data_IF_345395749655
#
_entry.id   IF_345395749655
#
_cell.length_a   1.000
_cell.length_b   1.000
_cell.length_c   1.000
_cell.angle_alpha   90.00
_cell.angle_beta   90.00
_cell.angle_gamma   90.00
#
_symmetry.space_group_name_H-M   'P 1'
#
loop_
_entity.id
_entity.type
_entity.pdbx_description
1 polymer ?
#
# COMPACT_ATOMS: atom_id res chain seq x y z
N UNK A 1 -24.27 3.34 7.48
CA UNK A 1 -23.63 4.29 6.54
C UNK A 1 -23.52 4.84 5.55
N UNK A 2 -22.10 4.83 5.08
CA UNK A 2 -21.44 4.96 3.93
C UNK A 2 -21.97 3.60 2.74
N UNK A 3 -22.03 2.54 3.03
CA UNK A 3 -22.36 1.12 2.26
C UNK A 3 -23.19 1.37 1.93
N UNK A 4 -24.65 1.62 2.76
CA UNK A 4 -26.02 1.69 2.40
C UNK A 4 -26.50 2.87 1.20
N UNK A 5 -25.48 3.97 1.26
CA UNK A 5 -25.70 5.11 0.51
C UNK A 5 -24.95 4.90 -0.73
N UNK A 6 -23.93 3.85 -0.84
CA UNK A 6 -23.22 3.72 -1.87
C UNK A 6 -24.49 2.44 -2.56
N UNK A 7 -24.67 1.39 -1.75
CA UNK A 7 -25.41 0.34 -2.15
C UNK A 7 -27.04 0.92 -3.03
N UNK A 8 -27.58 1.68 -2.54
CA UNK A 8 -28.69 2.72 -2.91
C UNK A 8 -28.13 3.50 -4.14
N UNK A 9 -27.28 4.17 -5.01
CA UNK A 9 -26.50 4.17 -5.80
C UNK A 9 -25.83 3.57 -6.67
N UNK A 10 -25.52 2.78 -6.43
CA UNK A 10 -25.34 1.51 -7.13
C UNK A 10 -26.43 0.61 -8.45
N UNK A 11 -27.49 1.16 -8.08
CA UNK A 11 -28.93 0.69 -8.94
C UNK A 11 -28.77 1.60 -10.43
N UNK A 12 -28.49 2.90 -9.93
CA UNK A 12 -28.42 3.85 -10.81
C UNK A 12 -27.04 4.06 -12.05
N UNK A 13 -25.82 3.14 -11.57
CA UNK A 13 -24.85 3.11 -12.49
C UNK A 13 -24.82 1.75 -13.04
N UNK A 14 -24.79 2.21 -14.68
CA UNK A 14 -24.67 1.46 -15.69
C UNK A 14 -23.22 0.84 -16.05
N UNK A 15 -22.47 1.81 -15.26
CA UNK A 15 -20.64 1.21 -15.88
C UNK A 15 -19.74 0.89 -15.12
N UNK A 16 -20.69 0.29 -14.10
CA UNK A 16 -19.44 0.13 -12.75
C UNK A 16 -18.02 -1.41 -13.16
N UNK A 17 -18.32 -2.54 -14.16
CA UNK A 17 -17.82 -3.13 -14.61
C UNK A 17 -16.13 -2.37 -14.92
N UNK A 18 -16.08 -1.40 -15.72
CA UNK A 18 -15.14 -0.63 -15.96
C UNK A 18 -14.03 -0.15 -15.02
N UNK A 19 -14.93 0.53 -13.61
CA UNK A 19 -13.88 0.73 -12.91
C UNK A 19 -12.80 0.03 -12.04
N UNK A 20 -13.21 -1.74 -11.62
CA UNK A 20 -12.13 -2.37 -11.25
C UNK A 20 -11.13 -3.00 -12.74
N UNK A 21 -11.45 -2.73 -14.00
CA UNK A 21 -10.60 -3.20 -14.95
C UNK A 21 -9.45 -2.09 -14.92
N UNK A 22 -9.81 -0.65 -14.80
CA UNK A 22 -9.33 0.47 -15.25
C UNK A 22 -8.61 0.64 -14.15
N UNK A 23 -8.50 -0.17 -12.79
CA UNK A 23 -7.51 0.06 -11.90
C UNK A 23 -6.68 -1.26 -11.84
N UNK A 24 -7.72 -2.35 -12.12
CA UNK A 24 -6.49 -3.41 -12.08
C UNK A 24 -5.42 -3.16 -13.25
N UNK A 25 -5.64 -2.57 -14.30
CA UNK A 25 -4.76 -2.19 -15.43
C UNK A 25 -3.29 -1.25 -14.81
N UNK A 26 -4.52 0.16 -14.41
CA UNK A 26 -2.65 0.81 -13.97
C UNK A 26 -2.30 0.30 -12.15
N UNK A 27 -2.91 -0.63 -11.77
CA UNK A 27 -1.98 -1.47 -10.77
C UNK A 27 -1.01 -2.32 -11.80
N UNK A 28 -1.42 -2.77 -12.60
CA UNK A 28 -0.43 -3.98 -13.41
C UNK A 28 0.09 -3.03 -13.82
N UNK A 29 0.15 -1.71 -14.81
CA UNK A 29 0.92 -0.86 -14.95
C UNK A 29 2.27 -0.24 -14.17
N UNK A 30 1.56 0.50 -13.01
CA UNK A 30 2.59 1.05 -12.16
C UNK A 30 3.43 -0.06 -11.44
N UNK A 31 3.38 -1.51 -11.38
CA UNK A 31 4.14 -2.32 -11.07
C UNK A 31 5.34 -2.47 -12.34
N UNK A 32 5.01 -2.95 -13.31
CA UNK A 32 5.65 -3.33 -14.17
C UNK A 32 6.24 -2.19 -14.99
N UNK A 33 6.31 -0.49 -14.27
CA UNK A 33 7.26 0.44 -14.24
C UNK A 33 8.31 0.32 -13.39
N UNK A 34 8.30 -0.72 -12.74
CA UNK A 34 9.24 -0.14 -11.28
C UNK A 34 9.71 -1.53 -10.65
N UNK A 35 9.35 -2.54 -11.78
CA UNK A 35 9.68 -3.70 -11.11
C UNK A 35 10.70 -4.45 -12.12
N UNK A 36 11.30 -5.14 -12.06
CA UNK A 36 12.76 -6.23 -12.70
C UNK A 36 10.92 -7.74 -12.85
N UNK A 37 11.47 -8.01 -14.01
CA UNK A 37 10.83 -9.36 -14.69
C UNK A 37 10.53 -10.18 -13.63
N UNK A 38 11.74 -11.04 -12.64
CA UNK A 38 11.70 -11.65 -11.96
C UNK A 38 11.12 -11.25 -10.79
N UNK A 39 10.76 -10.30 -9.77
CA UNK A 39 10.13 -9.42 -9.41
C UNK A 39 8.58 -9.13 -9.58
N UNK A 40 8.54 -8.75 -10.39
CA UNK A 40 7.11 -8.60 -11.04
C UNK A 40 6.39 -9.76 -11.54
N UNK A 41 7.11 -10.21 -11.77
CA UNK A 41 6.08 -12.35 -11.60
C UNK A 41 6.02 -12.42 -10.40
N UNK A 42 7.30 -12.37 -9.35
CA UNK A 42 6.97 -12.58 -7.87
C UNK A 42 5.37 -12.24 -6.96
N UNK A 43 5.32 -10.76 -7.78
CA UNK A 43 3.97 -10.47 -6.76
C UNK A 43 2.48 -10.49 -7.65
N UNK A 44 2.96 -10.67 -8.88
CA UNK A 44 1.79 -10.98 -9.84
C UNK A 44 1.23 -12.30 -10.05
N UNK A 45 2.18 -12.79 -10.17
CA UNK A 45 1.83 -14.41 -10.56
C UNK A 45 1.25 -15.03 -9.18
N UNK A 46 0.18 -16.10 -9.66
CA UNK A 46 -0.13 -17.50 -8.89
C UNK A 46 0.63 -18.04 -7.40
N UNK A 47 0.53 -18.56 -6.71
CA UNK A 47 1.68 -19.06 -5.73
C UNK A 47 2.44 -20.08 -6.04
N UNK A 48 3.05 -20.25 -6.03
CA UNK A 48 4.01 -21.08 -6.51
C UNK A 48 4.15 -22.64 -5.81
N UNK A 49 4.28 -22.76 -4.18
CA UNK A 49 4.07 -23.80 -3.60
C UNK A 49 2.57 -24.14 -3.27
N UNK A 50 2.13 -25.37 -2.86
CA UNK A 50 1.06 -26.02 -2.35
C UNK A 50 0.47 -25.84 -1.34
N UNK A 51 1.83 -25.38 -0.36
CA UNK A 51 1.27 -25.15 1.02
C UNK A 51 2.44 -24.51 1.61
N UNK A 52 1.69 -23.59 2.46
CA UNK A 52 2.78 -22.60 3.24
C UNK A 52 2.66 -22.23 4.99
N UNK A 53 3.41 -22.61 5.68
CA UNK A 53 2.68 -22.38 7.09
C UNK A 53 1.82 -20.44 6.93
N UNK A 54 2.80 -19.73 6.80
CA UNK A 54 2.09 -17.91 6.47
C UNK A 54 2.02 -17.94 5.21
N UNK A 55 0.89 -17.49 5.00
CA UNK A 55 0.46 -16.22 3.58
C UNK A 55 1.15 -15.01 3.55
N UNK A 56 1.41 -14.65 2.75
CA UNK A 56 2.08 -12.83 3.06
C UNK A 56 1.29 -12.21 2.12
N UNK A 57 -0.47 -11.94 2.68
CA UNK A 57 -0.89 -11.28 1.67
C UNK A 57 -0.95 -10.00 0.97
N UNK A 58 -0.45 -9.38 -0.40
CA UNK A 58 -0.08 -8.37 -0.50
C UNK A 58 -1.17 -7.46 -0.98
N UNK A 59 -2.19 -7.59 -0.59
CA UNK A 59 -3.69 -6.84 -1.55
C UNK A 59 -3.31 -6.74 -2.95
N UNK A 60 -3.98 -5.91 -3.42
CA UNK A 60 -4.23 -5.39 -4.71
C UNK A 60 -2.95 -3.82 -4.93
N UNK A 61 -3.66 -2.88 -4.36
CA UNK A 61 -3.23 -1.21 -4.14
C UNK A 61 -1.92 -1.69 -4.31
N UNK A 62 -0.96 -2.21 -3.01
CA UNK A 62 0.28 -2.00 -2.29
C UNK A 62 1.34 -2.15 -3.54
N UNK A 63 0.94 -2.87 -4.50
CA UNK A 63 1.97 -2.94 -5.82
C UNK A 63 2.18 -1.56 -6.74
N UNK A 64 1.59 -0.77 -6.41
CA UNK A 64 1.79 0.38 -6.82
C UNK A 64 3.16 1.33 -6.27
N UNK A 65 3.33 0.78 -4.99
CA UNK A 65 4.77 1.05 -4.73
C UNK A 65 5.49 -0.45 -4.05
N UNK A 66 5.80 -1.24 -4.89
CA UNK A 66 6.25 -2.54 -4.54
C UNK A 66 7.44 -2.50 -3.41
N UNK A 67 7.96 -1.26 -3.74
CA UNK A 67 9.60 -1.44 -2.80
C UNK A 67 9.39 -1.82 -2.02
N UNK A 68 7.74 -1.67 -1.29
CA UNK A 68 8.06 -1.55 0.17
C UNK A 68 6.75 -3.02 0.64
N UNK A 69 6.56 -3.72 -0.25
CA UNK A 69 6.42 -4.97 -0.46
C UNK A 69 7.83 -5.98 -0.31
N UNK A 70 8.47 -5.37 -1.11
CA UNK A 70 10.00 -6.55 -1.35
C UNK A 70 10.74 -6.13 0.48
N UNK A 71 10.62 -4.73 0.85
CA UNK A 71 11.08 -4.34 2.29
C UNK A 71 10.70 -5.15 3.17
N UNK A 72 9.70 -5.32 3.47
CA UNK A 72 8.81 -6.45 4.34
C UNK A 72 8.86 -7.53 4.22
N UNK A 73 8.95 -8.44 2.61
CA UNK A 73 9.41 -9.40 2.64
C UNK A 73 10.84 -10.03 3.10
N UNK A 74 11.88 -8.92 2.48
CA UNK A 74 13.24 -9.26 3.67
C UNK A 74 13.07 -9.25 4.96
N UNK A 75 12.16 -8.15 6.07
CA UNK A 75 12.04 -8.25 7.32
C UNK A 75 11.71 -9.42 7.68
N UNK A 76 10.39 -10.64 7.04
CA UNK A 76 10.09 -11.53 6.73
C UNK A 76 11.13 -12.54 6.80
N UNK A 77 11.99 -12.74 5.56
CA UNK A 77 13.37 -13.50 5.67
C UNK A 77 14.37 -13.46 7.00
N UNK A 78 14.39 -11.88 7.19
CA UNK A 78 15.62 -11.75 8.26
C UNK A 78 14.89 -12.60 9.76
N UNK A 79 13.86 -12.67 10.04
CA UNK A 79 12.73 -13.32 11.26
C UNK A 79 13.19 -14.97 10.79
N UNK A 80 13.41 -15.27 9.53
CA UNK A 80 13.60 -16.77 9.20
C UNK A 80 12.03 -17.19 9.03
N UNK A 81 11.40 -16.37 8.25
CA UNK A 81 9.66 -16.68 8.57
C UNK A 81 9.84 -17.61 7.26
N UNK A 82 8.89 -18.13 6.99
CA UNK A 82 8.58 -19.70 6.02
C UNK A 82 7.63 -19.24 5.47
N UNK A 83 7.32 -18.09 4.77
CA UNK A 83 5.50 -17.88 3.93
C UNK A 83 5.53 -18.32 2.47
N UNK A 84 4.65 -18.27 1.64
CA UNK A 84 4.06 -17.89 0.54
C UNK A 84 3.36 -16.57 -0.10
N UNK A 85 4.04 -15.78 -1.02
CA UNK A 85 3.03 -14.79 -1.32
C UNK A 85 1.79 -14.41 -1.75
N UNK A 86 0.60 -13.98 -1.62
CA UNK A 86 -0.31 -13.90 -1.97
C UNK A 86 -0.49 -12.50 -2.74
N UNK A 87 -0.60 -11.92 -3.67
CA UNK A 87 -1.04 -10.62 -4.30
C UNK A 87 -1.97 -10.23 -5.60
N UNK A 88 -2.27 -9.23 -5.81
CA UNK A 88 -2.13 -8.55 -6.86
C UNK A 88 -3.84 -8.42 -6.87
N UNK A 89 -4.29 -7.70 -8.25
CA UNK A 89 -5.95 -7.83 -8.63
C UNK A 89 -6.47 -8.67 -8.45
N UNK A 90 -6.21 -10.30 -8.80
CA UNK A 90 -6.52 -11.28 -8.78
C UNK A 90 -6.76 -11.82 -7.50
N UNK A 91 -6.32 -11.58 -6.55
CA UNK A 91 -6.28 -12.12 -5.20
C UNK A 91 -7.34 -10.56 -4.30
N UNK A 92 -8.10 -9.73 -4.68
CA UNK A 92 -8.21 -8.19 -4.22
C UNK A 92 -9.47 -8.87 -3.41
N UNK A 93 -9.26 -7.78 -1.57
CA UNK A 93 -10.52 -8.18 -0.95
C UNK A 93 -11.83 -7.80 -1.17
N UNK A 94 -12.06 -7.13 -2.51
CA UNK A 94 -13.30 -6.37 -3.01
C UNK A 94 -14.09 -5.49 -2.08
N UNK A 95 -12.63 -5.22 -1.13
CA UNK A 95 -13.54 -3.37 -0.67
C UNK A 95 -13.89 -2.46 -1.24
N UNK A 96 -13.43 -2.27 -2.63
CA UNK A 96 -13.71 -1.26 -3.25
C UNK A 96 -15.18 -1.57 -3.69
N UNK A 97 -15.17 -2.85 -4.34
CA UNK A 97 -16.65 -3.42 -5.06
C UNK A 97 -18.09 -2.83 -3.67
N UNK A 98 -17.42 -3.69 -2.55
CA UNK A 98 -18.36 -3.83 -1.62
C UNK A 98 -18.67 -2.23 -0.82
N UNK A 99 -18.02 -1.75 -0.72
CA UNK A 99 -17.58 -0.62 0.72
C UNK A 99 -18.04 0.87 -0.63
N UNK A 100 -17.32 0.86 -1.23
CA UNK A 100 -16.96 2.14 -2.37
C UNK A 100 -18.20 2.06 -3.86
N UNK A 101 -18.28 0.76 -4.30
CA UNK A 101 -19.30 0.64 -5.16
C UNK A 101 -20.50 0.57 -4.87
N UNK A 102 -20.96 -0.15 -3.74
CA UNK A 102 -22.03 -0.39 -3.41
C UNK A 102 -22.41 -2.09 -3.68
N UNK A 103 -21.87 -2.53 -4.75
CA UNK A 103 -22.01 -3.85 -5.53
C UNK A 103 -21.28 -5.17 -4.58
N UNK A 104 -22.40 -5.52 -3.63
CA UNK A 104 -22.19 -6.01 -2.44
C UNK A 104 -21.74 -7.92 -3.17
N UNK A 105 -22.73 -8.22 -3.57
CA UNK A 105 -22.56 -9.60 -4.49
C UNK A 105 -21.06 -9.71 -5.25
N UNK A 106 -20.74 -8.67 -5.98
CA UNK A 106 -19.20 -8.85 -6.69
C UNK A 106 -18.40 -8.88 -5.35
N UNK A 107 -18.31 -7.94 -4.86
CA UNK A 107 -17.15 -7.73 -3.24
C UNK A 107 -17.20 -9.09 -2.79
N UNK A 108 -18.05 -10.20 -2.50
CA UNK A 108 -18.36 -11.10 -1.98
C UNK A 108 -17.80 -12.29 -2.61
N UNK A 109 -17.85 -12.16 -4.36
CA UNK A 109 -17.33 -13.22 -5.03
C UNK A 109 -15.80 -12.82 -5.11
N UNK A 110 -15.52 -11.89 -5.12
CA UNK A 110 -14.16 -11.43 -4.92
C UNK A 110 -13.06 -11.79 -3.32
N UNK A 111 -13.78 -11.47 -2.43
CA UNK A 111 -13.45 -11.92 -0.82
C UNK A 111 -13.44 -13.51 -0.65
N UNK A 112 -14.44 -14.26 -1.08
CA UNK A 112 -14.42 -15.43 -1.48
C UNK A 112 -13.06 -16.34 -2.02
N UNK A 113 -12.86 -16.00 -3.17
CA UNK A 113 -12.45 -16.15 -3.96
C UNK A 113 -10.65 -16.05 -3.41
N UNK A 114 -10.43 -15.14 -2.92
CA UNK A 114 -9.43 -14.91 -1.69
C UNK A 114 -9.26 -15.37 -0.92
N UNK A 115 -10.24 -16.07 -0.24
CA UNK A 115 -9.98 -16.90 0.63
C UNK A 115 -9.79 -18.33 0.64
N UNK A 116 -10.80 -18.86 -0.58
CA UNK A 116 -10.65 -19.95 -1.07
C UNK A 116 -8.96 -20.26 -1.63
N UNK A 117 -8.08 -18.94 -2.15
CA UNK A 117 -6.61 -19.01 -2.54
C UNK A 117 -5.80 -19.17 -1.34
N UNK A 118 -6.72 -18.71 -0.36
CA UNK A 118 -5.79 -18.96 1.04
C UNK A 118 -5.58 -20.14 1.74
N UNK A 119 -6.92 -20.85 1.82
CA UNK A 119 -7.07 -22.19 2.35
C UNK A 119 -6.80 -22.87 1.25
N UNK A 120 -6.13 -22.97 0.08
CA UNK A 120 -5.20 -23.75 -0.87
C UNK A 120 -4.02 -24.19 -0.60
N UNK A 121 -3.33 -22.79 0.55
CA UNK A 121 -2.17 -23.05 0.59
C UNK A 121 -2.12 -23.95 2.09
N UNK A 122 -3.22 -24.32 2.98
CA UNK A 122 -3.61 -24.65 4.42
C UNK A 122 -2.65 -23.83 5.02
N UNK A 123 -2.57 -22.39 5.05
CA UNK A 123 -1.36 -22.06 6.37
C UNK A 123 -2.30 -21.96 7.21
N UNK A 124 -0.96 -21.66 8.84
CA UNK A 124 -1.67 -21.50 9.86
C UNK A 124 -2.10 -20.22 10.47
N UNK A 125 -1.62 -18.96 9.46
CA UNK A 125 -1.66 -17.52 9.30
C UNK A 125 -1.67 -16.90 7.96
N UNK A 126 -2.05 -16.17 7.95
CA UNK A 126 -2.33 -14.91 6.93
C UNK A 126 -2.11 -13.89 7.75
N UNK A 127 -0.72 -12.83 7.05
CA UNK A 127 -0.33 -11.97 7.08
C UNK A 127 -0.56 -10.78 6.40
N UNK A 128 -1.47 -10.01 6.65
CA UNK A 128 -1.96 -8.89 5.33
C UNK A 128 -1.33 -7.55 5.78
N UNK A 129 -1.15 -7.31 4.99
CA UNK A 129 0.02 -5.64 4.38
C UNK A 129 -0.76 -4.70 4.10
N UNK A 130 -1.89 -5.05 3.83
CA UNK A 130 -2.57 -3.41 3.66
C UNK A 130 -3.72 -3.21 4.44
N UNK A 131 -3.74 -2.40 5.28
CA UNK A 131 -4.61 -2.04 6.28
C UNK A 131 -6.39 -2.03 5.96
N UNK A 132 -6.87 -1.60 4.64
CA UNK A 132 -7.62 -1.75 4.51
C UNK A 132 -8.47 -2.74 3.90
N UNK A 133 -7.75 -3.97 3.64
CA UNK A 133 -7.94 -5.23 3.31
C UNK A 133 -7.73 -5.99 4.60
N UNK A 134 -7.22 -5.74 5.62
CA UNK A 134 -6.84 -6.26 7.04
C UNK A 134 -8.33 -6.24 7.86
N UNK A 135 -9.16 -4.72 7.50
CA UNK A 135 -10.27 -4.23 8.40
C UNK A 135 -11.27 -5.27 7.32
N UNK A 136 -11.48 -5.24 5.97
CA UNK A 136 -12.59 -5.57 5.23
C UNK A 136 -12.37 -7.07 5.34
N UNK A 137 -11.54 -7.39 5.34
CA UNK A 137 -11.35 -9.33 5.74
C UNK A 137 -11.53 -9.46 7.08
N UNK A 138 -10.75 -9.33 8.04
CA UNK A 138 -11.29 -9.27 9.54
C UNK A 138 -12.98 -9.43 9.66
N UNK A 139 -13.62 -8.34 9.08
CA UNK A 139 -14.72 -7.66 9.57
C UNK A 139 -16.07 -9.05 8.95
N UNK A 140 -15.49 -9.23 7.66
CA UNK A 140 -15.88 -11.03 6.96
C UNK A 140 -15.65 -11.88 7.65
N UNK A 141 -14.99 -12.21 8.67
CA UNK A 141 -14.54 -13.85 8.72
C UNK A 141 -15.43 -13.65 10.38
N UNK A 142 -15.05 -12.72 10.93
CA UNK A 142 -15.58 -11.92 12.28
C UNK A 142 -17.09 -12.22 12.05
N UNK A 143 -18.22 -12.23 10.93
CA UNK A 143 -19.09 -11.94 11.26
C UNK A 143 -20.08 -13.52 10.22
N UNK A 144 -18.86 -13.94 9.37
CA UNK A 144 -19.79 -14.87 8.31
C UNK A 144 -18.95 -16.28 7.44
N UNK A 145 -17.85 -16.35 8.46
CA UNK A 145 -16.89 -17.38 8.06
C UNK A 145 -15.81 -17.55 9.06
N UNK A 146 -15.87 -19.07 8.83
CA UNK A 146 -14.70 -19.48 9.60
C UNK A 146 -13.52 -20.01 9.16
N UNK A 147 -12.46 -19.93 9.24
CA UNK A 147 -11.16 -19.80 8.22
C UNK A 147 -10.44 -21.05 9.14
N UNK A 148 -9.75 -21.92 8.72
CA UNK A 148 -8.67 -22.85 9.34
C UNK A 148 -7.28 -22.12 9.89
N UNK A 149 -7.51 -20.65 9.50
CA UNK A 149 -6.32 -20.11 9.53
C UNK A 149 -6.43 -18.35 10.58
N UNK A 150 -5.79 -18.55 11.22
CA UNK A 150 -5.70 -16.90 11.56
C UNK A 150 -5.43 -16.36 11.12
N UNK A 151 -5.92 -14.74 10.90
CA UNK A 151 -6.07 -13.98 10.40
C UNK A 151 -5.20 -13.14 10.87
N UNK A 152 -4.84 -11.69 10.49
CA UNK A 152 -3.61 -10.54 10.89
C UNK A 152 -3.39 -9.90 9.90
N UNK A 153 -2.17 -8.63 10.81
CA UNK A 153 -2.05 -7.53 9.91
C UNK A 153 -0.05 -7.79 10.10
N UNK A 154 0.98 -7.80 9.38
CA UNK A 154 1.99 -7.38 9.04
C UNK A 154 2.90 -6.71 10.12
N UNK A 155 2.45 -5.75 11.26
CA UNK A 155 2.60 -4.65 11.91
C UNK A 155 2.69 -5.76 13.35
N UNK A 156 1.25 -6.08 13.07
CA UNK A 156 0.79 -6.99 14.43
C UNK A 156 2.48 -8.10 14.98
N UNK A 157 2.39 -9.18 13.71
CA UNK A 157 3.13 -10.26 13.43
C UNK A 157 4.83 -9.67 14.18
N UNK A 158 4.82 -8.53 13.59
CA UNK A 158 6.42 -7.67 13.64
C UNK A 158 6.51 -6.90 15.45
N UNK A 159 5.41 -6.67 15.89
CA UNK A 159 5.35 -6.51 17.25
C UNK A 159 5.27 -7.44 18.05
N UNK A 160 4.80 -8.88 17.84
CA UNK A 160 4.77 -9.86 18.34
C UNK A 160 6.52 -10.67 18.59
N UNK A 161 6.91 -10.46 17.22
CA UNK A 161 7.96 -10.87 16.78
C UNK A 161 9.34 -9.68 17.51
N UNK A 162 9.17 -8.66 18.54
CA UNK A 162 9.79 -7.75 18.19
C UNK A 162 11.40 -7.59 19.25
N UNK A 163 11.10 -8.64 20.19
CA UNK A 163 12.26 -8.89 20.33
C UNK A 163 13.70 -9.86 20.06
N UNK A 164 12.67 -10.38 19.14
CA UNK A 164 13.83 -11.30 18.34
C UNK A 164 14.47 -10.37 16.92
N UNK A 165 13.43 -9.48 16.61
CA UNK A 165 14.16 -8.48 15.38
C UNK A 165 15.14 -7.58 16.35
N UNK A 166 14.86 -7.02 16.96
CA UNK A 166 15.60 -6.09 17.67
C UNK A 166 17.11 -6.45 17.79
N UNK A 167 17.30 -8.81 18.38
CA UNK A 167 18.42 -8.64 18.01
C UNK A 167 19.50 -8.92 16.63
N UNK A 168 18.77 -8.65 15.81
CA UNK A 168 18.92 -8.80 14.36
C UNK A 168 19.56 -7.05 13.64
N UNK A 169 19.15 -6.15 14.61
CA UNK A 169 19.63 -4.37 14.51
C UNK A 169 20.84 -4.24 14.65
N UNK A 170 21.75 -4.49 13.61
CA UNK A 170 23.17 -4.22 13.48
C UNK A 170 23.90 -2.81 13.03
N UNK A 171 22.66 -2.18 12.46
CA UNK A 171 23.09 -0.87 12.20
C UNK A 171 21.87 0.25 12.61
N UNK A 172 23.11 1.17 13.64
CA UNK A 172 21.74 2.12 14.78
C UNK A 172 21.96 3.22 12.95
N UNK A 173 20.64 4.07 13.88
CA UNK A 173 20.12 5.42 12.63
C UNK A 173 19.43 6.42 13.63
N UNK A 174 20.72 7.24 13.66
CA UNK A 174 20.79 8.50 14.55
C UNK A 174 20.20 9.41 13.32
N UNK A 175 18.50 8.95 13.71
CA UNK A 175 17.90 10.09 12.86
C UNK A 175 16.37 10.67 13.66
N UNK A 176 16.46 11.87 13.53
CA UNK A 176 15.01 12.07 14.11
C UNK A 176 14.02 11.88 13.12
N UNK A 177 12.67 11.37 13.58
CA UNK A 177 11.42 11.58 12.83
C UNK A 177 10.15 11.44 13.03
N UNK A 178 9.49 11.46 12.68
CA UNK A 178 7.60 11.63 12.66
C UNK A 178 6.98 10.88 11.99
N UNK A 179 6.35 10.15 12.70
CA UNK A 179 5.17 8.72 12.50
C UNK A 179 4.12 9.55 11.42
N UNK A 180 3.46 8.99 10.44
CA UNK A 180 2.24 9.66 10.27
C UNK A 180 1.15 8.07 10.33
N UNK A 181 0.87 8.52 11.41
CA UNK A 181 -0.35 7.74 12.02
C UNK A 181 -1.80 7.86 11.29
N UNK A 182 -2.40 6.28 10.59
CA UNK A 182 -3.29 6.71 10.01
C UNK A 182 -4.54 6.50 11.61
N UNK A 183 -5.66 7.63 11.00
CA UNK A 183 -6.68 7.76 11.64
C UNK A 183 -7.65 6.04 11.34
N UNK A 184 -8.55 5.74 12.29
CA UNK A 184 -8.71 4.65 12.65
C UNK A 184 -7.99 3.61 12.63
N UNK A 185 -7.06 3.16 12.65
CA UNK A 185 -5.94 2.62 12.54
C UNK A 185 -4.90 2.18 13.94
N UNK A 186 -5.49 2.86 14.85
CA UNK A 186 -4.62 3.35 16.31
C UNK A 186 -3.34 1.71 16.52
N UNK A 187 -4.29 0.82 16.95
CA UNK A 187 -3.46 -0.28 16.93
C UNK A 187 -2.32 -0.78 16.09
N UNK A 188 -2.63 -0.47 15.24
CA UNK A 188 -1.53 -0.67 13.86
C UNK A 188 -0.32 0.28 13.80
N UNK A 189 -0.86 1.34 13.67
CA UNK A 189 0.24 2.67 14.06
C UNK A 189 1.00 2.69 15.38
N UNK A 190 0.67 1.75 16.57
CA UNK A 190 1.28 1.45 17.68
C UNK A 190 1.64 0.70 17.37
N UNK A 191 2.02 -0.52 16.85
CA UNK A 191 3.09 -1.28 16.64
C UNK A 191 4.19 -0.75 15.91
N UNK A 192 3.66 0.03 14.75
CA UNK A 192 5.07 0.32 14.21
C UNK A 192 5.66 1.55 14.88
N UNK A 193 5.03 2.46 15.66
CA UNK A 193 5.94 3.54 16.52
C UNK A 193 6.42 2.57 17.37
N UNK A 194 6.29 0.83 18.00
CA UNK A 194 6.93 0.50 19.09
C UNK A 194 8.28 -0.41 18.29
N UNK A 195 8.42 -0.85 16.95
CA UNK A 195 8.94 -1.49 16.38
C UNK A 195 9.88 -0.24 15.71
N UNK A 196 9.27 0.96 15.52
CA UNK A 196 10.30 1.89 15.14
C UNK A 196 11.48 2.24 16.23
N UNK A 197 10.79 2.67 18.03
CA UNK A 197 11.34 3.03 18.77
C UNK A 197 12.47 1.79 19.80
N UNK A 198 12.20 0.42 19.19
CA UNK A 198 13.53 -0.63 19.06
C UNK A 198 14.65 -0.51 18.19
N UNK A 199 14.62 0.46 16.86
CA UNK A 199 16.00 0.65 16.15
C UNK A 199 16.89 1.24 16.95
N UNK A 200 18.00 1.03 17.13
CA UNK A 200 18.93 1.75 17.80
C UNK A 200 19.17 3.16 17.13
N UNK A 201 19.08 4.57 18.11
CA UNK A 201 19.94 5.78 17.49
C UNK A 201 18.23 6.26 17.16
N UNK A 202 17.60 5.62 16.54
CA UNK A 202 16.15 6.35 15.85
C UNK A 202 15.60 6.92 17.19
N UNK A 203 15.29 8.41 16.96
CA UNK A 203 14.28 8.98 18.02
C UNK A 203 12.90 9.19 17.16
N UNK A 204 12.00 8.84 17.55
CA UNK A 204 10.38 9.04 17.02
C UNK A 204 10.10 10.17 17.81
N UNK A 205 10.16 11.47 17.36
CA UNK A 205 9.81 12.73 18.27
C UNK A 205 8.12 13.18 18.46
N UNK A 206 7.09 12.65 17.47
CA UNK A 206 5.87 12.71 17.54
C UNK A 206 5.17 11.88 16.50
N UNK A 207 4.05 11.51 17.07
CA UNK A 207 3.12 10.65 15.49
C UNK A 207 2.05 11.71 15.42
N UNK A 208 1.92 11.91 14.03
CA UNK A 208 0.87 12.89 13.29
C UNK A 208 -0.22 12.29 12.31
N UNK A 209 -1.43 12.88 12.35
CA UNK A 209 -2.46 12.24 11.75
C UNK A 209 -3.16 13.18 11.20
N UNK A 210 -4.15 12.96 10.04
CA UNK A 210 -5.08 13.81 9.52
C UNK A 210 -6.10 14.18 10.11
N UNK A 211 -6.83 15.35 10.70
CA UNK A 211 -7.90 15.60 11.57
C UNK A 211 -9.21 15.01 11.01
N UNK A 212 -9.23 14.31 9.76
CA UNK A 212 -10.32 13.78 8.98
C UNK A 212 -9.96 11.77 8.26
N UNK A 213 -10.48 11.86 7.38
CA UNK A 213 -10.30 10.63 6.93
C UNK A 213 -9.26 10.03 6.64
N UNK A 214 -8.10 10.31 6.02
CA UNK A 214 -7.04 9.12 5.35
C UNK A 214 -6.22 10.83 4.21
N UNK A 215 -5.23 9.75 4.51
CA UNK A 215 -4.08 10.75 3.50
C UNK A 215 -3.63 10.05 1.91
N UNK A 216 -5.17 9.75 1.62
CA UNK A 216 -5.35 9.22 0.29
C UNK A 216 -7.27 8.26 0.17
N UNK A 217 -7.63 8.19 -0.83
CA UNK A 217 -8.91 6.99 -1.21
C UNK A 217 -9.86 8.77 -1.02
N UNK A 218 -10.99 8.03 -0.68
CA UNK A 218 -12.54 8.51 -0.62
C UNK A 218 -12.69 10.65 -0.50
N UNK A 219 -11.28 10.90 0.80
CA UNK A 219 -11.22 11.95 1.33
C UNK A 219 -10.89 12.80 0.24
N UNK A 220 -9.62 12.71 -0.48
CA UNK A 220 -9.15 13.00 -1.41
C UNK A 220 -10.01 13.48 -2.85
N UNK A 221 -10.49 12.34 -2.78
CA UNK A 221 -11.91 12.56 -4.30
C UNK A 221 -13.02 13.40 -3.94
N UNK A 222 -13.76 13.72 -2.84
CA UNK A 222 -14.70 14.19 -2.18
C UNK A 222 -14.36 15.54 -1.86
N UNK A 223 -13.45 15.97 -1.32
CA UNK A 223 -12.62 17.30 -0.99
C UNK A 223 -11.33 17.61 -0.98
N UNK A 224 -10.49 17.76 -2.51
CA UNK A 224 -9.16 17.91 -2.99
C UNK A 224 -8.63 18.59 -1.97
N UNK A 225 -9.41 20.01 -2.10
CA UNK A 225 -8.83 21.18 -1.70
C UNK A 225 -8.39 21.42 -0.23
N UNK A 226 -9.57 20.60 0.50
CA UNK A 226 -9.59 20.27 2.06
C UNK A 226 -8.38 19.33 2.00
N UNK A 227 -8.34 18.13 1.44
CA UNK A 227 -7.06 17.49 1.83
C UNK A 227 -5.53 18.00 1.61
N UNK A 228 -6.12 18.84 0.33
CA UNK A 228 -4.52 19.58 -0.11
C UNK A 228 -3.68 20.47 1.54
N UNK A 229 -4.52 20.93 1.76
CA UNK A 229 -4.96 21.98 3.22
C UNK A 229 -4.32 20.72 4.04
N UNK A 230 -5.07 20.30 5.01
CA UNK A 230 -4.57 19.25 5.29
C UNK A 230 -3.00 18.40 5.43
N UNK A 231 -2.61 17.87 4.24
CA UNK A 231 -1.48 17.29 3.82
C UNK A 231 -0.17 18.65 4.16
N UNK A 232 -0.79 19.84 3.63
CA UNK A 232 0.54 20.87 3.99
C UNK A 232 0.36 21.39 5.72
N UNK A 233 -0.14 20.92 6.29
CA UNK A 233 -0.62 21.55 7.41
C UNK A 233 0.19 20.18 8.23
N UNK A 234 -0.03 19.53 8.00
CA UNK A 234 0.27 17.80 8.79
C UNK A 234 2.21 18.28 7.85
N UNK A 235 2.47 18.85 6.83
CA UNK A 235 3.81 18.58 6.73
C UNK A 235 4.29 19.40 7.54
N UNK A 236 3.75 21.25 7.63
CA UNK A 236 4.78 22.05 8.64
C UNK A 236 4.79 21.81 10.07
N UNK A 237 3.55 21.00 10.44
CA UNK A 237 3.63 20.49 11.69
C UNK A 237 4.98 19.61 11.98
N UNK A 238 4.92 18.38 11.18
CA UNK A 238 6.28 17.85 10.83
C UNK A 238 7.84 18.11 10.82
N UNK A 239 7.87 19.50 10.17
CA UNK A 239 8.89 20.57 9.94
C UNK A 239 9.19 21.31 11.56
N UNK A 240 8.05 21.97 12.12
CA UNK A 240 8.28 22.31 13.31
C UNK A 240 8.68 21.21 14.53
N UNK A 241 8.84 19.91 14.20
CA UNK A 241 9.73 19.52 14.89
C UNK A 241 10.78 19.27 15.49
N UNK A 242 11.46 19.61 14.23
CA UNK A 242 13.07 19.53 13.51
C UNK A 242 13.49 18.35 13.40
N UNK A 243 12.49 17.38 12.61
CA UNK A 243 12.52 16.30 12.32
C UNK A 243 13.10 16.46 10.57
N UNK A 244 14.32 15.76 10.70
CA UNK A 244 14.58 15.31 8.61
C UNK A 244 13.63 14.09 8.28
N UNK A 245 12.95 13.30 8.85
CA UNK A 245 12.09 12.83 8.37
C UNK A 245 10.80 12.33 8.43
N UNK A 246 10.17 12.20 7.54
CA UNK A 246 8.22 11.43 7.90
C UNK A 246 8.37 10.27 7.52
N UNK A 247 8.01 9.18 8.37
CA UNK A 247 8.02 7.98 8.21
C UNK A 247 6.40 7.45 7.82
N UNK A 248 6.07 7.28 6.71
CA UNK A 248 4.61 6.52 6.60
C UNK A 248 4.13 5.26 6.76
N UNK A 249 3.25 5.09 7.08
CA UNK A 249 2.57 3.71 7.60
C UNK A 249 2.46 2.61 6.52
N UNK A 250 1.71 3.22 5.28
CA UNK A 250 1.31 2.27 4.53
C UNK A 250 1.34 2.72 3.23
N UNK A 251 1.20 2.20 1.54
CA UNK A 251 1.78 2.37 0.79
C UNK A 251 0.52 3.57 -0.04
N UNK A 252 -0.33 3.87 0.90
CA UNK A 252 -0.98 5.24 0.76
C UNK A 252 -0.63 6.36 1.16
N UNK A 253 -0.37 6.41 2.29
CA UNK A 253 0.61 7.14 2.96
C UNK A 253 1.46 7.42 2.41
N UNK A 254 2.74 6.69 1.93
CA UNK A 254 4.05 7.02 1.31
C UNK A 254 3.26 7.85 -0.20
N UNK A 255 2.42 7.21 -0.78
CA UNK A 255 2.31 7.59 -1.85
C UNK A 255 1.48 9.04 -2.05
N UNK A 256 0.72 9.46 -1.39
CA UNK A 256 0.36 10.78 -0.66
C UNK A 256 1.88 11.85 -0.70
N UNK A 257 2.53 11.49 0.33
CA UNK A 257 3.60 12.06 1.17
C UNK A 257 5.29 12.38 0.45
N UNK A 258 4.82 11.59 -0.50
CA UNK A 258 6.71 11.41 -1.51
C UNK A 258 6.73 12.60 -2.06
N UNK A 259 5.75 13.58 -2.92
CA UNK A 259 6.24 14.99 -2.94
C UNK A 259 6.65 16.30 -1.90
N UNK A 260 6.48 15.93 -0.78
CA UNK A 260 6.79 17.06 0.01
C UNK A 260 8.84 17.20 -0.19
N UNK A 261 9.14 16.04 -0.39
CA UNK A 261 10.57 15.95 -0.75
C UNK A 261 10.96 16.98 -1.83
N UNK A 262 10.28 17.40 -2.60
CA UNK A 262 10.43 18.91 -3.37
C UNK A 262 10.53 19.84 -3.05
N UNK A 263 9.88 20.28 -1.76
CA UNK A 263 10.19 21.16 -0.88
C UNK A 263 11.69 21.73 -0.61
N UNK A 264 11.87 20.84 -0.22
CA UNK A 264 13.36 20.64 0.79
C UNK A 264 12.89 20.02 2.53
N UNK A 265 14.21 19.83 3.12
CA UNK A 265 14.21 19.66 4.32
C UNK A 265 14.02 18.30 4.65
N UNK A 266 13.26 17.87 4.13
CA UNK A 266 12.34 16.67 4.87
C UNK A 266 12.56 15.19 3.25
N UNK A 267 13.03 14.02 4.58
CA UNK A 267 12.86 13.02 3.37
C UNK A 267 11.80 12.49 3.87
N UNK A 268 10.78 11.51 3.08
CA UNK A 268 9.59 10.34 3.33
C UNK A 268 9.96 9.39 3.01
N UNK A 269 10.05 8.39 4.02
CA UNK A 269 10.22 7.26 4.11
C UNK A 269 9.07 6.13 4.50
N UNK A 270 9.30 4.70 4.07
CA UNK A 270 8.24 3.66 4.95
C UNK A 270 9.19 3.73 6.19
N UNK A 271 8.23 2.52 6.93
CA UNK A 271 8.86 2.04 8.27
C UNK A 271 9.60 1.09 7.67
N UNK A 272 9.41 0.10 6.83
CA UNK A 272 9.92 -0.96 6.13
C UNK A 272 11.25 -0.63 5.64
N UNK A 273 11.81 0.90 5.11
CA UNK A 273 13.29 1.21 4.63
C UNK A 273 13.50 1.31 5.83
N UNK A 274 13.47 2.02 7.27
CA UNK A 274 13.92 2.12 8.12
C UNK A 274 14.55 0.30 9.04
N UNK A 275 13.43 -0.21 8.92
CA UNK A 275 14.05 -1.92 9.22
C UNK A 275 14.66 -2.39 8.52
N UNK A 276 15.06 -1.98 6.98
CA UNK A 276 15.99 -3.10 6.47
C UNK A 276 17.48 -2.52 6.27
N UNK A 277 17.21 -0.93 6.82
CA UNK A 277 18.59 -0.43 6.77
C UNK A 277 19.14 -0.48 8.28
N UNK A 278 18.19 -0.73 9.35
CA UNK A 278 18.57 -1.21 10.40
C UNK A 278 19.36 -2.72 10.62
N UNK A 279 18.69 -3.53 10.10
CA UNK A 279 19.27 -5.16 9.60
C UNK A 279 20.45 -5.13 8.88
N UNK A 280 21.37 -4.03 9.14
CA UNK A 280 21.98 -3.47 7.84
C UNK A 280 22.25 -3.55 6.12
N UNK A 281 21.18 -3.74 5.56
CA UNK A 281 21.01 -3.55 4.63
C UNK A 281 20.52 -2.46 3.25
N UNK A 282 20.52 -2.43 1.89
CA UNK A 282 19.74 -1.16 1.64
C UNK A 282 18.35 -1.86 1.09
N UNK A 283 17.49 -0.79 1.77
CA UNK A 283 15.78 -0.63 1.68
C UNK A 283 15.89 -0.89 -0.43
N UNK A 284 14.88 -2.01 -0.83
CA UNK A 284 14.56 -1.84 -2.05
C UNK A 284 14.16 -0.86 -2.98
N UNK A 285 15.38 -0.24 -4.17
CA UNK A 285 14.77 1.15 -4.90
C UNK A 285 13.28 1.49 -4.51
N UNK A 286 13.05 2.66 -4.17
CA UNK A 286 11.57 3.49 -4.34
C UNK A 286 12.01 4.06 -5.93
N UNK A 287 11.12 3.22 -6.89
CA UNK A 287 11.28 3.74 -8.12
C UNK A 287 9.74 4.38 -7.98
N UNK A 288 8.71 4.73 -6.98
CA UNK A 288 7.51 5.04 -6.99
C UNK A 288 8.02 6.69 -6.63
N UNK A 289 9.22 6.67 -5.71
CA UNK A 289 9.20 8.12 -5.42
C UNK A 289 10.04 8.79 -6.68
N UNK A 290 11.01 8.25 -7.11
CA UNK A 290 11.70 8.37 -7.91
C UNK A 290 11.01 9.18 -9.45
N UNK A 291 10.04 8.04 -9.88
CA UNK A 291 8.85 8.45 -10.55
C UNK A 291 8.28 9.68 -10.67
N UNK A 292 7.92 9.69 -8.87
CA UNK A 292 7.08 10.57 -8.21
C UNK A 292 7.38 12.33 -8.41
N UNK A 293 8.26 11.97 -8.63
CA UNK A 293 9.75 13.50 -8.12
C UNK A 293 9.52 14.59 -9.63
N UNK A 294 9.44 13.68 -10.20
CA UNK A 294 9.53 14.47 -11.73
C UNK A 294 8.51 14.56 -12.42
N UNK A 295 8.68 16.32 -12.53
CA UNK A 295 7.13 16.68 -13.12
C UNK A 295 6.65 16.96 -14.60
N UNK A 296 8.05 15.86 -15.03
CA UNK A 296 7.28 15.89 -16.82
C UNK A 296 7.07 14.19 -17.16
N UNK A 297 6.14 14.08 -17.41
CA UNK A 297 5.30 12.96 -17.75
C UNK A 297 6.21 11.87 -19.12
N UNK A 298 7.07 12.53 -19.80
CA UNK A 298 7.74 12.46 -20.90
C UNK A 298 9.17 12.13 -20.79
N UNK A 299 9.82 12.39 -19.32
CA UNK A 299 10.88 12.14 -18.56
C UNK A 299 10.13 10.47 -17.51
N UNK A 300 9.63 10.42 -16.99
CA UNK A 300 8.62 9.61 -16.82
C UNK A 300 8.43 8.23 -17.54
N UNK A 301 8.36 8.56 -18.86
CA UNK A 301 8.17 7.28 -19.48
C UNK A 301 9.15 6.88 -19.82
N UNK A 302 9.92 7.75 -20.20
CA UNK A 302 11.70 7.02 -20.54
C UNK A 302 12.50 6.72 -19.15
N UNK A 303 12.27 7.06 -18.35
CA UNK A 303 12.62 5.86 -16.60
C UNK A 303 11.90 4.94 -16.79
N UNK A 304 10.72 4.51 -17.39
CA UNK A 304 10.27 3.83 -16.73
C UNK A 304 10.23 2.84 -17.70
N UNK A 305 10.41 3.11 -19.00
CA UNK A 305 10.51 2.26 -20.12
C UNK A 305 11.27 1.32 -20.45
N UNK A 306 12.06 0.52 -19.92
CA UNK A 306 13.37 -0.39 -19.77
C UNK A 306 12.49 -1.30 -18.90
N UNK A 307 11.92 -0.75 -17.73
CA UNK A 307 11.38 -1.43 -16.98
C UNK A 307 10.04 -2.43 -17.71
N UNK A 308 9.20 -1.72 -18.27
CA UNK A 308 7.85 -1.90 -19.28
C UNK A 308 8.37 -2.61 -20.21
N UNK A 309 9.43 -2.83 -20.92
CA UNK A 309 9.77 -3.73 -21.92
C UNK A 309 10.42 -5.12 -21.58
N UNK A 310 11.32 -5.10 -20.69
CA UNK A 310 11.46 -6.22 -19.96
C UNK A 310 10.65 -7.07 -19.23
N UNK A 311 9.12 -5.94 -18.85
CA UNK A 311 8.13 -7.14 -18.23
C UNK A 311 7.44 -7.60 -19.57
N UNK A 312 7.74 -7.28 -21.09
CA UNK A 312 7.12 -7.93 -21.97
C UNK A 312 5.67 -6.55 -22.14
N UNK A 313 5.39 -5.78 -21.39
CA UNK A 313 4.40 -4.64 -21.38
C UNK A 313 4.62 -3.93 -22.93
N UNK A 314 3.88 -3.85 -23.89
CA UNK A 314 3.76 -3.03 -25.09
C UNK A 314 2.76 -2.13 -24.97
N UNK A 315 3.24 -0.63 -24.87
CA UNK A 315 2.55 0.13 -24.99
C UNK A 315 2.66 1.13 -25.93
N UNK A 316 1.67 1.89 -26.14
CA UNK A 316 1.92 3.35 -27.42
C UNK A 316 2.60 4.57 -26.32
N UNK A 317 3.26 5.05 -26.21
CA UNK A 317 4.22 6.64 -25.96
C UNK A 317 3.54 7.57 -25.67
N UNK A 318 2.59 8.07 -26.91
CA UNK A 318 1.82 9.09 -26.93
C UNK A 318 0.37 8.88 -26.16
N UNK A 319 -0.12 7.98 -25.91
CA UNK A 319 -0.81 7.26 -25.35
C UNK A 319 -0.19 6.96 -23.57
N UNK A 320 0.16 6.61 -23.46
CA UNK A 320 0.59 6.31 -22.07
C UNK A 320 1.24 7.78 -21.35
N UNK A 321 2.06 8.65 -21.86
CA UNK A 321 1.99 10.17 -21.33
C UNK A 321 0.68 10.76 -20.90
N UNK A 322 -0.10 10.21 -22.21
CA UNK A 322 -1.32 11.30 -21.76
C UNK A 322 -2.43 10.69 -20.46
N UNK A 323 -2.01 8.84 -20.03
CA UNK A 323 -2.68 8.57 -19.12
C UNK A 323 -2.04 8.32 -17.93
N UNK A 324 -0.88 8.98 -18.17
CA UNK A 324 0.35 8.47 -16.45
C UNK A 324 -0.23 9.10 -15.58
N UNK A 325 -0.70 11.06 -15.80
CA UNK A 325 -1.42 11.65 -14.76
C UNK A 325 -2.95 11.23 -14.08
N UNK A 326 -3.59 10.06 -15.00
CA UNK A 326 -4.70 9.60 -14.19
C UNK A 326 -3.61 8.58 -13.78
N UNK A 327 -2.72 7.91 -13.84
CA UNK A 327 -2.66 6.25 -13.74
C UNK A 327 -2.04 6.77 -12.17
N UNK A 328 -1.37 7.79 -12.23
CA UNK A 328 -0.94 8.31 -10.68
C UNK A 328 -1.68 8.73 -9.63
N UNK A 329 -2.67 9.26 -10.43
CA UNK A 329 -3.48 10.04 -9.40
C UNK A 329 -4.54 8.89 -8.69
N UNK A 330 -4.69 7.51 -9.56
CA UNK A 330 -5.52 6.37 -9.07
C UNK A 330 -4.41 5.50 -8.01
N UNK A 331 -3.05 5.73 -8.32
CA UNK A 331 -2.15 5.52 -7.13
C UNK A 331 -2.51 6.12 -5.41
N UNK A 332 -2.62 7.07 -6.07
CA UNK A 332 -2.87 8.22 -4.33
C UNK A 332 -4.26 8.00 -4.08
N UNK A 333 -5.25 6.82 -4.41
CA UNK A 333 -6.46 6.54 -4.25
C UNK A 333 -7.34 7.80 -3.84
N UNK A 334 -7.50 8.92 -4.92
CA UNK A 334 -8.55 9.43 -4.90
C UNK A 334 -9.69 8.82 -5.67
N UNK A 335 -10.21 8.10 -5.03
CA UNK A 335 -11.59 6.87 -5.02
C UNK A 335 -13.06 7.91 -5.39
N UNK A 336 -13.17 8.57 -5.87
CA UNK A 336 -13.92 9.45 -6.13
C UNK A 336 -14.52 8.69 -8.07
N UNK A 337 -15.23 7.91 -7.70
CA UNK A 337 -16.18 7.99 -8.88
C UNK A 337 -16.54 8.81 -10.15
N UNK A 338 -16.00 10.06 -9.99
CA UNK A 338 -16.75 11.58 -10.43
C UNK A 338 -15.22 11.71 -11.17
N UNK A 339 -13.99 11.44 -11.08
CA UNK A 339 -12.89 11.69 -11.46
C UNK A 339 -12.65 11.06 -12.78
N UNK A 340 -13.43 9.89 -13.26
CA UNK A 340 -13.27 9.18 -14.44
C UNK A 340 -14.70 9.17 -15.21
N UNK A 341 -15.51 9.72 -14.57
CA UNK A 341 -17.24 10.38 -15.41
C UNK A 341 -16.74 11.74 -16.48
N UNK A 342 -16.13 12.15 -15.98
CA UNK A 342 -15.98 13.87 -16.75
C UNK A 342 -15.12 14.13 -17.50
N UNK A 343 -14.25 13.22 -18.62
CA UNK A 343 -13.99 13.49 -19.68
C UNK A 343 -14.31 12.01 -20.94
N UNK A 344 -15.49 12.41 -21.09
CA UNK A 344 -15.56 11.81 -23.00
C UNK A 344 -15.25 13.01 -23.75
#
# INVERSE_FOLDING_TARGET
MLVLANTMHAGERTQTPQLFRKMSRAIRLMAGMQLLPAEFARVLNPPRRTQAPIVFYLGCNALRTPHLLFNAMYVLDALGTDYEVVGGPGSCCGIVQSKWEGELGRGERMINATLTRFEGLSPEKVLSWCPSCNLHIGETLAGFHSTSFEFGHFTTYLADHLDELRLKFVRPLPLKAVLHAHVGLADLGRNVARVLAAIPGLQLVDTVAESGYTCGGSGCARAPELMKKEHAQLIDRVRETGAGVLVTFYHNCHAAFVRAENEGGLRVLNYTDLLVEALGAAPHEDVFKRLRLIDDWKMIVDEAEPYLRANGIEFDRPLLEKILPDVFRMAEFTGGLDCFASRT
#
